data_IF_798609615007
#
_entry.id   IF_798609615007
#
_cell.length_a   1.000
_cell.length_b   1.000
_cell.length_c   1.000
_cell.angle_alpha   90.00
_cell.angle_beta   90.00
_cell.angle_gamma   90.00
#
_symmetry.space_group_name_H-M   'P 1'
#
loop_
_entity.id
_entity.type
_entity.pdbx_description
1 polymer ?
#
# COMPACT_ATOMS: atom_id res chain seq x y z
N UNK A 1 26.19 11.09 -17.24
CA UNK A 1 25.37 11.38 -16.85
C UNK A 1 24.92 10.82 -15.44
N UNK A 2 24.31 11.90 -14.64
CA UNK A 2 23.88 11.83 -13.26
C UNK A 2 22.86 11.67 -13.55
N UNK A 3 21.80 10.82 -12.72
CA UNK A 3 20.57 10.57 -13.00
C UNK A 3 19.84 11.75 -12.21
N UNK A 4 19.85 12.22 -11.98
CA UNK A 4 19.61 13.72 -11.35
C UNK A 4 19.56 14.61 -12.75
N UNK A 5 20.22 14.30 -13.33
CA UNK A 5 20.13 15.27 -14.78
C UNK A 5 18.84 15.25 -15.02
N UNK A 6 18.21 14.06 -15.20
CA UNK A 6 16.79 13.07 -15.56
C UNK A 6 15.53 14.28 -14.33
N UNK A 7 15.96 14.60 -13.26
CA UNK A 7 15.06 15.33 -12.68
C UNK A 7 14.27 16.39 -13.55
N UNK A 8 14.87 16.97 -14.27
CA UNK A 8 14.26 18.51 -15.16
C UNK A 8 14.30 18.04 -16.49
N UNK A 9 13.22 18.58 -17.05
CA UNK A 9 13.72 18.81 -18.63
C UNK A 9 14.40 19.50 -18.87
N UNK A 10 14.63 20.37 -20.54
CA UNK A 10 15.11 21.41 -21.05
C UNK A 10 14.84 22.80 -20.12
N UNK A 11 13.47 22.68 -20.25
CA UNK A 11 12.86 23.89 -19.52
C UNK A 11 13.09 24.20 -18.29
N UNK A 12 13.18 23.11 -17.76
CA UNK A 12 13.70 22.94 -16.01
C UNK A 12 12.21 22.12 -15.43
N UNK A 13 11.46 22.09 -16.33
CA UNK A 13 10.16 21.42 -15.35
C UNK A 13 10.76 19.88 -15.22
N UNK A 14 10.00 19.42 -13.61
CA UNK A 14 9.78 17.95 -12.85
C UNK A 14 9.72 16.88 -14.57
N UNK A 15 10.68 15.93 -14.69
CA UNK A 15 10.58 15.12 -15.47
C UNK A 15 9.60 13.84 -14.77
N UNK A 16 8.50 13.90 -15.57
CA UNK A 16 7.32 13.11 -15.05
C UNK A 16 7.47 11.26 -14.28
N UNK A 17 8.37 11.27 -14.92
CA UNK A 17 8.51 9.91 -14.94
C UNK A 17 9.46 9.68 -13.80
N UNK A 18 10.57 10.67 -13.58
CA UNK A 18 11.71 10.71 -12.50
C UNK A 18 10.49 10.97 -11.19
N UNK A 19 9.98 11.48 -11.32
CA UNK A 19 8.78 12.43 -10.14
C UNK A 19 8.04 10.83 -9.65
N UNK A 20 7.31 10.64 -10.61
CA UNK A 20 6.66 9.34 -10.14
C UNK A 20 7.23 8.36 -9.28
N UNK A 21 8.53 7.78 -9.84
CA UNK A 21 9.07 6.74 -8.86
C UNK A 21 9.39 7.78 -7.64
N UNK A 22 10.38 8.65 -8.24
CA UNK A 22 10.73 9.55 -6.50
C UNK A 22 9.90 9.87 -5.44
N UNK A 23 8.68 10.50 -5.98
CA UNK A 23 7.55 10.27 -4.88
C UNK A 23 6.96 9.45 -4.08
N UNK A 24 6.75 8.14 -5.05
CA UNK A 24 6.61 6.71 -4.36
C UNK A 24 7.92 6.86 -3.27
N UNK A 25 8.86 6.64 -3.65
CA UNK A 25 9.79 6.41 -2.81
C UNK A 25 10.15 7.14 -1.50
N UNK A 26 9.75 8.09 -1.85
CA UNK A 26 9.61 9.74 -0.18
C UNK A 26 8.24 8.92 0.29
N UNK A 27 7.01 8.43 -0.50
CA UNK A 27 6.30 7.99 0.43
C UNK A 27 6.71 6.85 1.79
N UNK A 28 7.39 5.86 0.64
CA UNK A 28 7.80 5.01 1.43
C UNK A 28 8.80 5.35 2.52
N UNK A 29 9.57 6.17 2.72
CA UNK A 29 10.05 7.04 3.74
C UNK A 29 9.23 7.81 4.55
N UNK A 30 8.42 8.20 3.85
CA UNK A 30 7.75 9.28 5.26
C UNK A 30 6.98 8.50 6.22
N UNK A 31 6.02 7.37 5.23
CA UNK A 31 5.63 6.24 6.44
C UNK A 31 6.08 5.31 7.15
N UNK A 32 7.79 4.94 6.85
CA UNK A 32 8.54 3.98 7.30
C UNK A 32 8.00 2.49 6.95
N UNK A 33 8.02 2.75 6.03
CA UNK A 33 7.41 1.15 5.57
C UNK A 33 8.56 0.34 5.14
N UNK A 34 8.06 -1.14 5.82
CA UNK A 34 8.63 -2.15 6.02
C UNK A 34 9.20 -2.78 4.43
N UNK A 35 10.30 -3.70 4.50
CA UNK A 35 10.92 -3.89 2.93
C UNK A 35 10.27 -4.83 2.54
N UNK A 36 8.97 -5.62 2.92
CA UNK A 36 8.20 -6.16 1.95
C UNK A 36 6.72 -4.82 1.54
N UNK A 37 6.52 -3.70 2.26
CA UNK A 37 5.75 -3.32 1.88
C UNK A 37 6.25 -2.01 0.66
N UNK A 38 7.81 -1.50 0.98
CA UNK A 38 8.92 -1.17 -0.05
C UNK A 38 8.26 -2.04 -1.20
N UNK A 39 8.84 -3.01 -1.76
CA UNK A 39 8.78 -3.98 -2.96
C UNK A 39 7.14 -3.90 -3.69
N UNK A 40 5.90 -3.77 -2.57
CA UNK A 40 4.51 -3.52 -3.39
C UNK A 40 4.68 -2.55 -4.05
N UNK A 41 5.56 -1.54 -3.27
CA UNK A 41 4.61 -0.15 -3.57
C UNK A 41 5.73 0.48 -4.82
N UNK A 42 6.90 -0.43 -4.99
CA UNK A 42 8.17 -0.11 -5.87
C UNK A 42 7.30 -1.13 -7.45
N UNK A 43 6.63 -2.75 -6.84
CA UNK A 43 6.26 -3.05 -7.90
C UNK A 43 5.02 -2.67 -8.85
N UNK A 44 3.99 -1.36 -7.83
CA UNK A 44 2.91 -1.19 -8.40
C UNK A 44 3.40 0.06 -9.34
N UNK A 45 4.41 0.91 -9.11
CA UNK A 45 5.11 1.70 -9.94
C UNK A 45 5.32 1.54 -10.97
N UNK A 46 5.95 0.66 -10.90
CA UNK A 46 6.78 -0.62 -12.20
C UNK A 46 5.49 -0.79 -13.23
N UNK A 47 4.59 -1.38 -12.40
CA UNK A 47 3.42 -1.31 -13.39
C UNK A 47 2.18 -0.82 -14.01
N UNK A 48 2.28 0.50 -13.13
CA UNK A 48 1.56 1.55 -13.75
C UNK A 48 2.63 2.07 -15.03
N UNK A 49 3.46 2.45 -15.46
CA UNK A 49 4.46 2.28 -16.30
C UNK A 49 4.38 1.67 -17.54
N UNK A 50 4.11 0.12 -16.77
CA UNK A 50 3.94 -0.84 -17.97
C UNK A 50 2.37 -0.13 -18.34
N UNK A 51 1.56 -0.36 -18.00
CA UNK A 51 0.34 -0.28 -18.34
C UNK A 51 0.45 0.89 -19.62
N UNK A 52 0.84 2.35 -19.26
CA UNK A 52 0.79 2.49 -20.03
C UNK A 52 1.95 2.08 -21.40
N UNK A 53 2.21 1.45 -21.27
CA UNK A 53 3.02 0.99 -22.58
C UNK A 53 4.44 1.60 -22.83
N UNK A 54 5.53 1.87 -21.40
CA UNK A 54 6.62 1.80 -21.09
C UNK A 54 7.25 1.53 -20.86
N UNK A 55 8.53 1.26 -20.92
CA UNK A 55 9.77 0.10 -20.39
C UNK A 55 10.64 1.15 -18.70
N UNK A 56 10.27 0.74 -18.07
CA UNK A 56 10.73 1.14 -16.76
C UNK A 56 12.53 1.21 -17.24
N UNK A 57 12.74 2.27 -16.95
CA UNK A 57 14.34 2.44 -17.47
C UNK A 57 15.15 2.53 -15.81
N UNK A 58 16.54 2.17 -15.70
CA UNK A 58 17.27 2.19 -14.60
C UNK A 58 17.37 3.23 -13.82
N UNK A 59 17.24 4.78 -14.71
CA UNK A 59 16.90 6.06 -13.85
C UNK A 59 15.90 5.83 -12.97
N UNK A 60 14.82 5.49 -13.83
CA UNK A 60 13.53 5.85 -12.36
C UNK A 60 13.98 4.66 -11.67
N UNK A 61 14.49 3.56 -11.39
CA UNK A 61 14.88 2.86 -10.42
C UNK A 61 15.87 3.24 -9.76
N UNK A 62 16.67 4.58 -10.18
CA UNK A 62 17.45 5.03 -9.02
C UNK A 62 17.00 6.29 -8.49
N UNK A 63 15.84 6.83 -8.92
CA UNK A 63 15.38 7.92 -8.37
C UNK A 63 14.21 7.24 -6.98
N UNK A 64 13.94 6.27 -7.24
CA UNK A 64 12.83 5.28 -6.27
C UNK A 64 13.87 5.08 -5.18
N UNK A 65 14.94 4.90 -5.28
CA UNK A 65 15.92 4.51 -4.39
C UNK A 65 16.48 5.86 -3.81
N UNK A 66 16.69 6.96 -4.43
CA UNK A 66 16.80 8.40 -3.96
C UNK A 66 15.29 8.67 -3.35
N UNK A 67 14.53 8.50 -3.53
CA UNK A 67 13.21 8.81 -2.45
C UNK A 67 13.02 8.42 -1.43
N UNK A 68 13.68 6.88 -1.79
CA UNK A 68 13.31 5.38 -0.75
C UNK A 68 14.21 6.33 0.58
N UNK A 69 15.61 6.97 0.49
CA UNK A 69 16.55 7.33 0.86
C UNK A 69 16.32 8.33 2.06
N UNK A 70 14.76 9.27 1.50
CA UNK A 70 14.30 10.36 2.43
C UNK A 70 14.96 11.71 1.36
N UNK A 71 15.98 11.86 1.02
CA UNK A 71 16.70 12.51 0.34
C UNK A 71 15.80 13.82 -0.71
N UNK A 72 16.46 14.76 -0.18
CA UNK A 72 15.95 15.80 -0.89
C UNK A 72 16.75 17.05 -1.20
N UNK A 73 17.06 18.06 -2.45
CA UNK A 73 17.66 19.34 -2.01
C UNK A 73 18.18 19.69 -0.66
N UNK A 74 17.40 20.32 0.02
CA UNK A 74 17.60 20.53 1.15
C UNK A 74 18.12 19.76 2.19
N UNK A 75 18.21 18.33 1.78
CA UNK A 75 18.38 17.35 3.64
C UNK A 75 17.83 16.13 3.19
N UNK A 76 17.17 15.53 4.24
CA UNK A 76 16.50 14.73 4.26
C UNK A 76 15.10 14.93 4.83
N UNK A 77 13.79 14.28 4.43
CA UNK A 77 12.47 14.53 4.97
C UNK A 77 12.41 14.11 6.34
N UNK A 78 10.98 14.40 6.90
CA UNK A 78 10.58 13.98 8.35
C UNK A 78 10.10 12.54 7.67
N UNK A 79 10.23 11.72 8.70
CA UNK A 79 9.26 10.48 8.89
C UNK A 79 7.32 10.98 9.63
N UNK A 80 6.42 10.81 8.48
CA UNK A 80 5.35 11.11 8.88
C UNK A 80 4.65 9.91 10.24
N UNK A 81 5.10 8.96 9.78
CA UNK A 81 5.12 7.87 11.01
C UNK A 81 5.35 8.18 12.71
N UNK A 82 4.49 7.77 13.48
CA UNK A 82 4.71 8.38 14.75
C UNK A 82 5.78 7.51 15.24
N UNK A 83 6.52 8.14 16.02
CA UNK A 83 8.05 7.55 16.49
C UNK A 83 7.87 6.44 17.86
N UNK A 84 8.09 4.95 16.91
CA UNK A 84 8.19 3.40 17.06
C UNK A 84 7.03 3.16 16.73
N UNK A 85 6.25 3.19 16.16
CA UNK A 85 5.09 2.78 15.10
C UNK A 85 5.73 1.37 14.40
N UNK A 86 5.32 0.14 14.14
CA UNK A 86 5.76 -0.67 13.69
C UNK A 86 4.74 -0.98 12.35
N UNK A 87 4.99 -1.48 11.50
CA UNK A 87 3.55 -1.32 10.70
C UNK A 87 3.63 -3.25 10.95
N UNK A 88 2.44 -3.12 10.59
CA UNK A 88 2.33 -4.87 11.11
C UNK A 88 2.84 -6.13 10.51
N UNK A 89 3.35 -7.10 10.91
CA UNK A 89 4.13 -8.27 10.71
C UNK A 89 3.44 -9.37 10.39
N UNK A 90 3.04 -9.80 9.35
CA UNK A 90 2.50 -11.45 9.26
C UNK A 90 3.49 -12.30 10.18
N UNK A 91 2.77 -13.28 10.65
CA UNK A 91 3.97 -14.28 11.81
C UNK A 91 4.10 -15.34 11.03
N UNK A 92 3.58 -15.87 9.60
CA UNK A 92 4.21 -16.47 8.50
C UNK A 92 4.27 -15.94 7.02
N UNK A 93 4.29 -16.68 6.01
CA UNK A 93 3.64 -16.55 4.56
C UNK A 93 2.40 -16.63 4.32
N UNK A 94 1.44 -17.21 5.14
CA UNK A 94 0.42 -17.39 5.29
C UNK A 94 -0.98 -16.54 5.30
N UNK A 95 -0.19 -15.48 6.15
CA UNK A 95 -0.93 -14.18 6.10
C UNK A 95 -0.63 -13.16 5.59
N UNK A 96 -1.85 -12.54 4.70
CA UNK A 96 -1.46 -11.29 4.03
C UNK A 96 -1.94 -10.09 4.46
N UNK A 97 -1.18 -8.77 4.85
CA UNK A 97 -1.54 -7.41 5.09
C UNK A 97 -2.62 -6.87 4.15
N UNK A 98 -3.83 -6.78 5.06
CA UNK A 98 -4.84 -5.89 3.88
C UNK A 98 -5.31 -5.01 4.92
N UNK A 99 -5.43 -3.75 3.87
CA UNK A 99 -6.37 -2.54 4.46
C UNK A 99 -7.91 -2.80 4.63
N UNK A 100 -8.63 -2.68 5.40
CA UNK A 100 -10.00 -2.60 5.88
C UNK A 100 -10.66 -1.71 5.52
N UNK A 101 -11.18 -0.64 4.52
CA UNK A 101 -11.85 0.83 4.33
C UNK A 101 -12.85 0.56 4.61
N UNK A 102 -13.51 1.06 5.56
CA UNK A 102 -15.19 1.34 6.20
C UNK A 102 -15.37 2.64 5.62
N UNK A 103 -17.10 2.80 5.40
CA UNK A 103 -18.14 4.10 5.05
C UNK A 103 -17.23 5.36 5.49
N UNK A 104 -17.16 6.36 5.19
CA UNK A 104 -16.61 7.44 5.85
C UNK A 104 -14.79 7.64 5.79
N UNK A 105 -14.37 6.77 5.16
CA UNK A 105 -13.09 6.60 4.59
C UNK A 105 -11.90 6.56 6.13
N UNK A 106 -13.09 6.14 7.15
CA UNK A 106 -11.63 5.12 8.56
C UNK A 106 -11.54 4.34 7.60
N UNK A 107 -10.16 3.64 8.31
CA UNK A 107 -9.44 2.41 7.91
C UNK A 107 -8.91 1.34 9.29
N UNK A 108 -8.84 0.31 8.88
CA UNK A 108 -7.99 -0.46 9.97
C UNK A 108 -7.16 -1.26 9.39
N UNK A 109 -6.25 -1.42 9.71
CA UNK A 109 -4.73 -2.65 9.74
C UNK A 109 -5.15 -4.01 9.66
N UNK A 110 -5.11 -4.97 8.97
CA UNK A 110 -5.34 -6.68 9.18
C UNK A 110 -4.44 -7.37 8.56
N UNK A 111 -4.50 -8.60 8.98
CA UNK A 111 -4.14 -9.70 8.08
C UNK A 111 -5.22 -10.34 8.48
N UNK A 112 -5.06 -11.30 6.57
CA UNK A 112 -6.02 -11.95 6.14
C UNK A 112 -5.53 -13.15 5.58
N UNK A 113 -6.18 -14.46 6.33
CA UNK A 113 -6.14 -15.77 6.28
C UNK A 113 -6.35 -15.98 5.40
N UNK A 114 -5.90 -16.41 3.65
CA UNK A 114 -6.76 -16.40 2.35
C UNK A 114 -7.28 -17.66 1.99
N UNK A 115 -7.16 -18.73 2.10
CA UNK A 115 -7.13 -20.20 2.65
C UNK A 115 -8.87 -20.22 3.40
N UNK A 116 -8.80 -19.78 4.32
CA UNK A 116 -9.64 -19.83 5.30
C UNK A 116 -10.64 -18.58 5.68
N UNK A 117 -10.42 -17.66 5.23
CA UNK A 117 -11.10 -16.36 5.07
C UNK A 117 -11.18 -15.77 6.38
N UNK A 118 -10.11 -16.05 7.10
CA UNK A 118 -10.19 -15.32 8.74
C UNK A 118 -9.21 -14.17 8.88
N UNK A 119 -9.90 -13.51 9.70
CA UNK A 119 -8.88 -12.28 10.04
C UNK A 119 -8.34 -12.41 11.14
N UNK A 120 -7.25 -11.96 11.44
CA UNK A 120 -6.41 -11.87 12.65
C UNK A 120 -6.86 -11.27 14.04
N UNK A 121 -8.04 -10.36 13.58
CA UNK A 121 -8.50 -9.16 14.53
C UNK A 121 -9.35 -9.92 15.41
N UNK A 122 -9.97 -10.99 14.48
CA UNK A 122 -10.89 -12.19 15.30
C UNK A 122 -10.26 -12.56 17.04
N UNK A 123 -8.79 -12.49 17.06
CA UNK A 123 -8.59 -13.66 18.16
C UNK A 123 -7.55 -12.35 18.29
N UNK A 124 -7.00 -11.31 17.90
CA UNK A 124 -6.02 -10.75 18.38
C UNK A 124 -6.24 -9.11 18.93
N UNK A 125 -7.44 -8.80 18.37
CA UNK A 125 -7.74 -7.16 18.39
C UNK A 125 -6.99 -6.53 16.80
N UNK A 126 -7.72 -5.27 16.83
CA UNK A 126 -6.68 -4.29 15.51
C UNK A 126 -5.50 -4.20 15.86
N UNK A 127 -4.66 -3.72 14.63
CA UNK A 127 -3.27 -3.09 15.09
C UNK A 127 -3.53 -1.65 14.89
N UNK A 128 -2.86 -0.73 15.79
CA UNK A 128 -2.69 0.56 15.73
C UNK A 128 -2.38 1.34 14.02
N UNK A 129 -2.72 2.14 14.09
CA UNK A 129 -2.81 2.69 12.42
C UNK A 129 -1.62 4.14 12.81
N UNK A 130 -1.03 4.43 11.70
CA UNK A 130 0.16 5.33 11.25
C UNK A 130 -0.38 6.54 11.57
N UNK A 131 -1.94 6.76 11.27
CA UNK A 131 -2.27 7.75 11.27
C UNK A 131 -4.22 7.74 11.34
N UNK A 132 -4.57 8.72 11.78
CA UNK A 132 -6.23 8.70 11.80
C UNK A 132 -6.80 9.79 10.78
N UNK A 133 -5.71 10.36 10.24
CA UNK A 133 -5.91 11.40 9.31
C UNK A 133 -6.31 11.24 7.84
N UNK A 134 -7.28 11.33 7.66
CA UNK A 134 -7.50 10.66 6.29
C UNK A 134 -7.39 11.40 4.82
N UNK A 135 -6.64 12.58 5.23
CA UNK A 135 -5.99 13.69 3.82
C UNK A 135 -5.17 13.21 3.54
N UNK A 136 -4.20 12.58 4.93
CA UNK A 136 -2.95 11.84 4.72
C UNK A 136 -2.45 10.55 3.73
N UNK A 137 -3.31 9.59 4.74
CA UNK A 137 -3.71 8.59 4.55
C UNK A 137 -5.52 7.87 4.12
N UNK A 138 -5.55 7.63 2.72
CA UNK A 138 -6.71 7.26 2.28
C UNK A 138 -6.98 5.72 1.29
N UNK A 139 -8.16 5.40 0.85
CA UNK A 139 -8.37 4.51 -0.37
C UNK A 139 -7.05 4.76 -1.31
N UNK A 140 -7.13 5.36 -2.07
CA UNK A 140 -6.18 6.16 -3.09
C UNK A 140 -5.08 6.05 -2.77
N UNK A 141 -4.04 6.76 -1.38
CA UNK A 141 -3.32 6.18 -1.38
C UNK A 141 -3.06 4.75 -0.97
N UNK A 142 -3.60 3.91 -0.93
CA UNK A 142 -3.25 2.86 -0.19
C UNK A 142 -3.03 1.94 -1.74
N UNK A 143 -3.91 2.19 -2.52
CA UNK A 143 -4.24 1.52 -3.71
C UNK A 143 -3.03 2.05 -4.76
N UNK A 144 -2.86 3.26 -4.81
CA UNK A 144 -1.39 3.71 -5.13
C UNK A 144 -0.23 3.04 -4.46
N UNK A 145 -0.07 2.91 -3.55
CA UNK A 145 1.23 1.99 -2.55
C UNK A 145 1.27 1.01 -2.75
N UNK A 146 -0.04 -0.14 -4.03
CA UNK A 146 0.03 -1.45 -3.69
C UNK A 146 -0.08 -2.11 -2.62
N UNK A 147 -1.29 -1.76 -2.13
CA UNK A 147 -1.57 -2.37 -0.94
C UNK A 147 -2.96 -3.48 -1.30
N UNK A 148 -3.23 -4.48 -0.64
CA UNK A 148 -4.70 -5.01 -1.05
C UNK A 148 -6.01 -4.36 -0.08
N UNK A 149 -6.42 -3.40 -0.54
CA UNK A 149 -7.62 -3.15 -0.14
C UNK A 149 -9.06 -3.77 -0.11
N UNK A 150 -9.79 -4.01 1.16
CA UNK A 150 -10.97 -4.35 1.22
C UNK A 150 -12.19 -3.23 1.81
N UNK A 151 -13.16 -2.95 0.52
CA UNK A 151 -14.75 -2.23 1.12
C UNK A 151 -15.29 -2.84 2.31
N UNK A 152 -15.51 -2.60 3.02
CA UNK A 152 -16.07 -3.19 4.39
C UNK A 152 -17.56 -2.16 4.05
N UNK A 153 -18.75 -3.34 4.33
CA UNK A 153 -20.11 -2.88 4.50
C UNK A 153 -20.89 -3.13 5.34
N UNK A 154 -20.28 -2.59 6.62
CA UNK A 154 -20.65 -3.11 8.09
C UNK A 154 -22.02 -3.24 8.09
N UNK A 155 -23.11 -2.61 7.52
CA UNK A 155 -24.96 -2.68 7.53
C UNK A 155 -25.08 -3.78 6.57
N UNK A 156 -23.98 -5.09 6.00
CA UNK A 156 -24.49 -5.81 5.25
C UNK A 156 -24.72 -6.35 6.03
N UNK A 157 -26.14 -7.07 5.49
CA UNK A 157 -26.35 -8.61 6.38
C UNK A 157 -26.85 -9.67 5.27
N UNK A 158 -25.91 -10.67 5.95
CA UNK A 158 -26.05 -11.66 5.22
C UNK A 158 -27.08 -12.61 5.42
N UNK A 159 -28.29 -12.73 4.47
CA UNK A 159 -29.52 -13.64 5.10
C UNK A 159 -29.05 -15.00 4.44
N UNK A 160 -28.52 -15.89 5.66
CA UNK A 160 -28.75 -17.29 5.41
C UNK A 160 -29.86 -17.75 5.13
N UNK A 161 -30.68 -18.27 3.64
CA UNK A 161 -31.62 -19.03 3.04
C UNK A 161 -31.60 -20.11 4.24
N UNK A 162 -33.05 -20.25 4.72
CA UNK A 162 -33.21 -21.34 5.53
C UNK A 162 -32.80 -22.74 4.34
N UNK A 163 -32.09 -23.35 4.87
CA UNK A 163 -31.46 -24.79 4.26
C UNK A 163 -32.63 -25.13 2.97
N UNK A 164 -32.02 -25.22 2.05
CA UNK A 164 -32.63 -25.92 1.03
C UNK A 164 -32.76 -26.87 1.47
N UNK A 165 -33.77 -27.66 1.05
CA UNK A 165 -33.97 -29.22 1.23
C UNK A 165 -32.79 -30.10 0.74
N UNK A 166 -32.11 -30.64 1.00
CA UNK A 166 -31.21 -31.54 0.49
C UNK A 166 -31.60 -32.66 -0.73
N UNK A 167 -31.23 -32.30 -1.96
CA UNK A 167 -31.82 -32.40 -3.19
C UNK A 167 -31.07 -33.86 -3.38
N UNK A 168 -30.38 -34.53 -2.10
CA UNK A 168 -29.55 -35.76 -2.18
C UNK A 168 -30.89 -36.47 -1.56
N UNK A 169 -31.05 -37.52 -1.43
CA UNK A 169 -31.59 -38.81 -0.67
C UNK A 169 -30.36 -39.15 0.15
N UNK A 170 -29.90 -39.59 0.98
CA UNK A 170 -29.07 -40.99 1.38
C UNK A 170 -29.97 -41.95 0.86
N UNK A 171 -28.61 -42.87 0.17
CA UNK A 171 -28.63 -44.02 0.09
C UNK A 171 -28.46 -45.44 1.08
#
# INVERSE_FOLDING_TARGET
MNYLDRATDEAGYPVMGFEAFYQQGISCFEWGLPKPLVRKAFQRVCADQKAQGRVVAMWQVRAFVYGLSGRFEGGQRERKAPAGYQWPTPPDASWELIVCIYPGGSFDLDLLHPVSCRFWSEDNGFFDVPTEARSLMNREWFESMGFDVMTMQPAMLVQIADSKTPHLKPV
#
